data_IF_384521893470
#
_entry.id   IF_384521893470
#
_cell.length_a   1.000
_cell.length_b   1.000
_cell.length_c   1.000
_cell.angle_alpha   90.00
_cell.angle_beta   90.00
_cell.angle_gamma   90.00
#
_symmetry.space_group_name_H-M   'P 1'
#
loop_
_entity.id
_entity.type
_entity.pdbx_description
1 polymer ?
#
# COMPACT_ATOMS: atom_id res chain seq x y z
N UNK A 1 -15.46 11.19 28.82
CA UNK A 1 -16.05 11.29 27.11
C UNK A 1 -14.83 11.87 26.32
N UNK A 2 -14.40 13.24 26.62
CA UNK A 2 -13.58 14.23 25.60
C UNK A 2 -12.69 12.94 25.03
N UNK A 3 -11.59 11.78 25.78
CA UNK A 3 -10.73 11.06 24.48
C UNK A 3 -11.51 10.43 23.45
N UNK A 4 -12.62 9.89 23.79
CA UNK A 4 -13.56 9.14 22.97
C UNK A 4 -13.94 10.06 21.41
N UNK A 5 -14.19 11.09 22.19
CA UNK A 5 -14.53 12.63 21.13
C UNK A 5 -13.11 12.88 20.12
N UNK A 6 -12.35 12.64 20.65
CA UNK A 6 -10.79 13.53 20.03
C UNK A 6 -10.83 11.71 19.05
N UNK A 7 -11.09 10.70 19.09
CA UNK A 7 -10.23 9.52 18.61
C UNK A 7 -11.79 9.31 17.49
N UNK A 8 -12.99 9.75 17.99
CA UNK A 8 -13.62 10.40 17.00
C UNK A 8 -13.69 11.02 15.31
N UNK A 9 -13.37 11.94 15.93
CA UNK A 9 -12.75 13.92 15.21
C UNK A 9 -11.52 13.09 14.54
N UNK A 10 -10.67 12.66 15.06
CA UNK A 10 -9.33 12.24 13.95
C UNK A 10 -9.52 10.86 13.30
N UNK A 11 -10.49 9.91 13.60
CA UNK A 11 -11.31 8.78 13.07
C UNK A 11 -11.91 9.26 11.55
N UNK A 12 -12.92 10.23 11.98
CA UNK A 12 -13.65 10.98 11.12
C UNK A 12 -12.46 11.33 9.96
N UNK A 13 -11.75 12.32 9.93
CA UNK A 13 -10.97 13.61 9.10
C UNK A 13 -9.94 12.14 8.72
N UNK A 14 -9.88 10.93 9.07
CA UNK A 14 -8.67 10.05 8.08
C UNK A 14 -9.52 9.56 6.86
N UNK A 15 -10.70 9.32 7.20
CA UNK A 15 -11.60 8.77 6.54
C UNK A 15 -11.79 9.61 5.20
N UNK A 16 -12.12 10.71 5.69
CA UNK A 16 -12.88 11.64 4.54
C UNK A 16 -11.16 11.65 3.81
N UNK A 17 -10.07 11.69 3.85
CA UNK A 17 -8.64 12.10 3.62
C UNK A 17 -8.45 11.01 2.89
N UNK A 18 -8.96 9.40 3.22
CA UNK A 18 -8.47 8.32 2.37
C UNK A 18 -9.58 8.17 1.22
N UNK A 19 -11.11 8.71 1.62
CA UNK A 19 -11.58 8.55 0.47
C UNK A 19 -11.20 9.22 -0.55
N UNK A 20 -10.81 10.31 -0.35
CA UNK A 20 -10.06 11.47 -0.89
C UNK A 20 -8.95 10.91 -1.83
N UNK A 21 -8.27 10.25 -1.19
CA UNK A 21 -6.53 10.25 -1.52
C UNK A 21 -6.17 8.68 -2.33
N UNK A 22 -7.17 7.57 -1.89
CA UNK A 22 -7.47 6.24 -2.47
C UNK A 22 -8.51 5.97 -3.04
N UNK A 23 -8.43 7.74 -4.61
CA UNK A 23 -9.54 7.43 -5.53
C UNK A 23 -8.74 6.76 -6.74
N UNK A 24 -9.66 5.94 -7.41
CA UNK A 24 -9.12 5.14 -8.39
C UNK A 24 -8.14 5.85 -9.51
N UNK A 25 -8.72 6.98 -10.00
CA UNK A 25 -8.22 8.01 -10.82
C UNK A 25 -6.94 8.60 -10.25
N UNK A 26 -6.68 9.11 -9.11
CA UNK A 26 -5.42 9.59 -8.34
C UNK A 26 -4.76 8.75 -8.39
N UNK A 27 -4.69 7.11 -8.14
CA UNK A 27 -3.67 5.87 -7.77
C UNK A 27 -3.35 5.31 -9.07
N UNK A 28 -4.63 5.26 -9.73
CA UNK A 28 -4.68 4.41 -10.96
C UNK A 28 -5.31 5.04 -12.17
N UNK A 29 -4.74 5.74 -12.67
CA UNK A 29 -5.20 6.61 -13.96
C UNK A 29 -5.72 5.89 -15.26
N UNK A 30 -6.72 5.60 -15.50
CA UNK A 30 -7.20 4.61 -16.69
C UNK A 30 -5.91 5.01 -17.60
N UNK A 31 -5.87 4.12 -18.65
CA UNK A 31 -4.60 4.19 -19.72
C UNK A 31 -3.39 4.46 -19.37
N UNK A 32 -2.92 4.52 -18.01
CA UNK A 32 -1.86 5.12 -18.44
C UNK A 32 -0.28 4.40 -18.46
N UNK A 33 -0.59 3.10 -17.97
CA UNK A 33 0.42 1.77 -18.10
C UNK A 33 0.40 1.51 -19.73
N UNK A 34 -0.79 1.98 -20.16
CA UNK A 34 -0.82 1.87 -22.01
C UNK A 34 0.00 2.58 -22.24
N UNK A 35 -0.43 4.22 -22.17
CA UNK A 35 0.39 5.17 -22.51
C UNK A 35 1.92 5.37 -22.22
N UNK A 36 2.30 4.67 -21.03
CA UNK A 36 3.63 5.38 -20.92
C UNK A 36 4.59 3.64 -21.39
N UNK A 37 3.68 3.05 -21.77
CA UNK A 37 4.32 1.36 -22.90
C UNK A 37 4.26 1.99 -23.88
N UNK A 38 3.53 2.85 -24.91
CA UNK A 38 3.94 3.42 -26.26
C UNK A 38 5.00 4.14 -25.80
N UNK A 39 4.88 4.60 -25.27
CA UNK A 39 6.07 6.10 -24.61
C UNK A 39 7.57 5.26 -24.84
N UNK A 40 7.48 4.12 -24.10
CA UNK A 40 8.94 3.64 -24.08
C UNK A 40 8.85 2.97 -25.84
N UNK A 41 8.25 3.07 -26.57
CA UNK A 41 8.45 2.08 -28.04
C UNK A 41 8.76 3.39 -28.79
N UNK A 42 8.39 4.56 -28.83
CA UNK A 42 8.69 5.41 -29.73
C UNK A 42 9.95 6.38 -29.56
N UNK A 43 10.88 5.57 -28.59
CA UNK A 43 12.12 6.49 -28.15
C UNK A 43 11.80 8.65 -27.79
N UNK A 44 10.99 8.53 -27.61
CA UNK A 44 10.75 10.17 -27.69
C UNK A 44 10.19 10.56 -25.56
N UNK A 45 10.97 9.68 -25.21
CA UNK A 45 10.74 9.54 -23.86
C UNK A 45 12.67 11.24 -23.37
N UNK A 46 12.03 12.15 -23.02
CA UNK A 46 12.49 13.21 -22.14
C UNK A 46 12.47 12.95 -20.69
N UNK A 47 13.63 13.66 -20.35
CA UNK A 47 13.42 13.64 -18.61
C UNK A 47 12.12 14.43 -18.18
N UNK A 48 11.74 15.50 -18.92
CA UNK A 48 10.31 16.01 -18.36
C UNK A 48 9.10 15.38 -18.32
N UNK A 49 9.00 14.64 -19.29
CA UNK A 49 7.84 13.96 -19.48
C UNK A 49 7.85 12.63 -18.17
N UNK A 50 8.84 11.96 -18.11
CA UNK A 50 9.31 11.45 -16.84
C UNK A 50 9.21 11.84 -15.38
N UNK A 51 9.25 13.19 -15.59
CA UNK A 51 9.02 13.79 -14.30
C UNK A 51 7.79 14.23 -13.91
N UNK A 52 6.94 14.46 -15.01
CA UNK A 52 5.62 14.64 -14.78
C UNK A 52 4.73 13.58 -14.89
N UNK A 53 5.18 12.63 -15.24
CA UNK A 53 4.86 11.07 -14.88
C UNK A 53 4.68 10.63 -13.07
N UNK A 54 5.68 11.16 -12.66
CA UNK A 54 6.21 10.70 -11.55
C UNK A 54 5.56 11.67 -10.70
N UNK A 55 5.07 12.68 -10.80
CA UNK A 55 4.10 13.89 -10.26
C UNK A 55 2.63 13.39 -9.79
N UNK A 56 2.39 12.71 -10.70
CA UNK A 56 0.67 12.90 -11.70
C UNK A 56 -0.04 11.29 -10.97
N UNK A 57 0.82 10.48 -10.37
CA UNK A 57 0.43 9.58 -9.89
C UNK A 57 1.21 8.51 -8.91
N UNK A 58 0.48 7.74 -7.90
CA UNK A 58 1.40 6.72 -7.66
C UNK A 58 1.99 5.41 -8.57
N UNK A 59 1.40 4.86 -9.19
CA UNK A 59 1.44 3.81 -10.45
C UNK A 59 2.52 4.83 -11.44
N UNK A 60 2.28 6.33 -11.42
CA UNK A 60 3.30 6.92 -12.64
C UNK A 60 4.69 6.93 -11.89
N UNK A 61 4.53 7.38 -10.29
CA UNK A 61 6.11 7.60 -9.89
C UNK A 61 6.66 5.69 -9.91
N UNK A 62 5.92 4.70 -10.18
CA UNK A 62 6.36 3.28 -10.11
C UNK A 62 7.01 3.21 -11.73
N UNK A 63 6.04 3.47 -12.79
CA UNK A 63 6.40 3.50 -13.93
C UNK A 63 7.45 4.37 -14.45
N UNK A 64 7.38 5.67 -13.67
CA UNK A 64 8.78 6.60 -13.58
C UNK A 64 9.99 6.09 -13.65
N UNK A 65 9.99 5.19 -12.21
CA UNK A 65 11.19 5.14 -11.80
C UNK A 65 11.82 3.58 -12.81
N UNK A 66 11.17 2.82 -13.34
CA UNK A 66 11.37 1.74 -14.34
C UNK A 66 12.04 2.33 -15.81
N UNK A 67 11.68 3.78 -16.00
CA UNK A 67 11.59 4.17 -17.51
C UNK A 67 13.53 5.34 -17.21
N UNK A 68 13.49 5.53 -16.21
CA UNK A 68 14.93 5.91 -15.32
C UNK A 68 16.02 5.32 -15.98
N UNK A 69 15.66 4.04 -15.25
CA UNK A 69 16.86 3.11 -15.53
C UNK A 69 16.72 2.02 -16.57
N UNK A 70 16.18 2.00 -17.73
CA UNK A 70 14.79 1.52 -18.82
C UNK A 70 16.69 1.03 -19.39
N UNK A 71 17.75 1.67 -19.77
CA UNK A 71 19.24 1.54 -20.22
C UNK A 71 20.13 0.54 -19.42
N UNK A 72 19.58 -0.23 -18.02
CA UNK A 72 20.36 -0.87 -17.40
C UNK A 72 19.74 -2.32 -17.25
N UNK A 73 20.45 -3.68 -16.72
CA UNK A 73 19.66 -4.87 -16.89
C UNK A 73 18.42 -5.06 -16.14
N UNK A 74 17.99 -6.14 -17.01
CA UNK A 74 16.38 -6.45 -16.38
C UNK A 74 16.35 -6.80 -14.93
N UNK A 75 17.32 -7.29 -14.34
CA UNK A 75 17.67 -7.41 -13.00
C UNK A 75 17.61 -5.88 -12.08
N UNK A 76 18.66 -5.13 -12.27
CA UNK A 76 18.22 -3.87 -11.81
C UNK A 76 17.10 -2.46 -11.85
N UNK A 77 16.72 -2.96 -13.38
CA UNK A 77 14.98 -2.47 -13.21
C UNK A 77 14.06 -3.11 -12.65
N UNK A 78 14.28 -4.41 -12.32
CA UNK A 78 13.33 -5.03 -11.55
C UNK A 78 13.61 -4.27 -9.91
N UNK A 79 15.02 -4.49 -9.59
CA UNK A 79 15.09 -3.43 -8.25
C UNK A 79 15.04 -2.34 -7.70
N UNK A 80 14.43 -1.83 -9.17
CA UNK A 80 14.87 -0.18 -8.55
C UNK A 80 12.89 -0.30 -8.48
N UNK A 81 12.13 -1.10 -9.45
CA UNK A 81 10.52 -1.17 -9.55
C UNK A 81 10.59 -1.60 -8.08
N UNK A 82 11.16 -2.18 -7.37
CA UNK A 82 10.67 -3.07 -6.50
C UNK A 82 10.71 -2.06 -5.02
N UNK A 83 12.41 -1.28 -5.18
CA UNK A 83 12.26 -0.62 -4.25
C UNK A 83 11.05 0.62 -4.33
N UNK A 84 11.35 1.61 -5.09
CA UNK A 84 10.33 2.34 -5.49
C UNK A 84 8.69 1.84 -5.27
N UNK A 85 8.33 0.98 -5.17
CA UNK A 85 7.41 -0.09 -4.83
C UNK A 85 6.87 -0.10 -3.28
N UNK A 86 7.96 -0.19 -3.14
CA UNK A 86 7.92 0.16 -1.27
C UNK A 86 7.27 1.50 -0.59
N UNK A 87 8.13 2.29 -0.93
CA UNK A 87 7.69 3.93 -0.79
C UNK A 87 6.53 4.33 -1.14
N UNK A 88 6.12 3.72 -2.48
CA UNK A 88 4.75 4.03 -2.68
C UNK A 88 3.67 3.30 -1.73
N UNK A 89 4.03 1.68 -1.54
CA UNK A 89 3.58 1.07 -0.98
C UNK A 89 2.59 2.08 0.46
N UNK A 90 3.80 2.54 1.16
CA UNK A 90 4.40 2.73 2.19
C UNK A 90 3.19 4.51 2.45
N UNK A 91 3.46 5.03 1.31
CA UNK A 91 2.60 5.98 1.14
C UNK A 91 0.90 6.01 1.05
N UNK A 92 0.58 4.77 0.37
CA UNK A 92 -1.25 4.46 0.42
C UNK A 92 -1.28 4.20 1.84
N UNK A 93 -0.68 3.60 2.48
CA UNK A 93 -0.93 2.65 4.13
C UNK A 93 -0.90 3.85 5.15
N UNK A 94 -0.25 5.14 4.46
CA UNK A 94 -0.14 6.16 5.78
C UNK A 94 -1.37 6.85 6.50
N UNK A 95 -1.70 6.68 7.62
CA UNK A 95 -3.34 6.57 8.39
C UNK A 95 -3.63 5.56 8.57
N UNK A 96 -3.83 4.64 7.21
CA UNK A 96 -4.62 3.16 8.03
C UNK A 96 -3.72 2.90 9.23
N UNK A 97 -2.80 2.70 9.32
CA UNK A 97 -2.58 2.45 10.39
C UNK A 97 -3.05 2.83 11.96
N UNK A 98 -2.89 4.39 11.95
CA UNK A 98 -3.51 5.12 13.07
C UNK A 98 -4.70 4.95 13.22
N UNK A 99 -6.14 4.90 12.43
CA UNK A 99 -7.29 4.11 11.83
C UNK A 99 -7.49 2.74 12.64
N UNK A 100 -6.39 1.87 12.38
CA UNK A 100 -6.71 0.73 12.83
C UNK A 100 -6.11 0.77 14.33
N UNK A 101 -5.24 1.88 14.97
CA UNK A 101 -5.15 2.08 16.59
C UNK A 101 -6.01 2.43 16.85
N UNK A 102 -6.89 3.52 16.38
CA UNK A 102 -8.27 3.86 16.85
C UNK A 102 -9.35 2.96 16.96
N UNK A 103 -9.63 1.87 16.11
CA UNK A 103 -10.41 0.76 16.20
C UNK A 103 -10.14 -0.24 17.15
N UNK A 104 -8.95 -0.49 17.63
CA UNK A 104 -8.40 -0.97 18.67
C UNK A 104 -8.61 -0.02 19.98
N UNK A 105 -8.27 0.64 19.97
CA UNK A 105 -8.46 1.68 21.38
C UNK A 105 -9.85 2.09 21.87
N UNK A 106 -10.51 2.33 21.12
CA UNK A 106 -12.00 2.59 21.23
C UNK A 106 -12.57 2.39 21.99
N UNK A 107 -12.80 0.75 22.28
CA UNK A 107 -13.58 0.05 22.89
C UNK A 107 -12.93 0.18 24.54
N UNK A 108 -11.35 0.23 24.57
CA UNK A 108 -10.34 -0.30 25.40
C UNK A 108 -10.67 1.30 26.61
N UNK A 109 -10.98 2.61 25.50
CA UNK A 109 -11.65 3.98 26.42
C UNK A 109 -12.79 3.91 26.96
N UNK A 110 -13.60 2.92 26.25
CA UNK A 110 -15.20 3.07 26.74
C UNK A 110 -14.76 1.96 28.25
N UNK A 111 -14.34 1.18 28.37
CA UNK A 111 -14.41 0.11 29.03
C UNK A 111 -13.49 0.95 30.27
N UNK A 112 -12.30 2.10 30.35
CA UNK A 112 -11.50 2.71 30.79
C UNK A 112 -12.71 3.93 31.75
N UNK A 113 -13.40 3.76 31.26
CA UNK A 113 -14.84 5.27 31.03
C UNK A 113 -16.01 4.73 31.87
N UNK A 114 -16.21 3.16 32.44
CA UNK A 114 -16.86 2.32 33.33
C UNK A 114 -16.08 2.18 34.53
N UNK A 115 -14.81 1.78 34.67
CA UNK A 115 -13.86 2.04 35.56
C UNK A 115 -14.15 3.34 36.75
N UNK A 116 -13.91 4.56 35.28
CA UNK A 116 -13.92 5.74 36.43
C UNK A 116 -15.60 6.36 36.65
N UNK A 117 -16.64 6.06 36.21
CA UNK A 117 -17.83 5.57 36.40
C UNK A 117 -18.16 5.15 37.55
N UNK A 118 -17.71 3.76 37.93
CA UNK A 118 -17.73 2.89 39.16
C UNK A 118 -17.27 3.34 40.43
N UNK A 119 -15.81 4.18 39.92
CA UNK A 119 -15.17 5.01 41.22
C UNK A 119 -15.73 5.93 41.60
N UNK A 120 -16.58 7.11 40.71
CA UNK A 120 -17.32 7.79 41.25
C UNK A 120 -18.33 7.52 42.01
N UNK A 121 -19.23 6.47 41.19
CA UNK A 121 -20.58 5.69 42.07
C UNK A 121 -20.28 5.16 43.71
N UNK A 122 -18.87 4.44 43.86
CA UNK A 122 -18.41 4.25 45.39
C UNK A 122 -18.18 5.23 46.10
N UNK A 123 -17.23 6.46 45.65
CA UNK A 123 -17.49 7.64 46.41
C UNK A 123 -18.50 8.53 46.76
N UNK A 124 -19.66 8.65 45.81
CA UNK A 124 -20.67 9.29 46.44
C UNK A 124 -21.50 8.43 47.30
N UNK A 125 -21.28 7.15 47.44
CA UNK A 125 -22.03 6.24 48.34
C UNK A 125 -21.58 6.52 49.95
N UNK A 126 -20.01 6.16 49.62
CA UNK A 126 -19.27 6.66 51.05
C UNK A 126 -19.53 7.79 51.59
N UNK A 127 -20.07 8.52 51.03
CA UNK A 127 -20.15 10.52 51.26
C UNK A 127 -21.35 10.41 51.95
N UNK A 128 -22.19 9.94 51.17
CA UNK A 128 -23.80 9.66 51.32
C UNK A 128 -24.70 9.46 52.05
N UNK A 129 -24.02 7.99 52.02
CA UNK A 129 -24.26 6.28 52.65
C UNK A 129 -25.06 5.51 51.36
N UNK A 130 -25.32 4.45 51.88
CA UNK A 130 -25.91 3.61 50.71
C UNK A 130 -27.63 3.94 50.58
N UNK A 131 -28.13 4.85 50.48
CA UNK A 131 -29.44 4.81 50.98
C UNK A 131 -29.78 6.16 49.73
N UNK A 132 -29.18 6.48 48.95
CA UNK A 132 -29.50 7.01 47.85
C UNK A 132 -29.77 5.77 46.51
N UNK A 133 -30.37 5.19 45.90
CA UNK A 133 -30.17 4.83 45.06
C UNK A 133 -30.36 5.42 43.27
N UNK A 134 -30.84 6.33 43.59
CA UNK A 134 -30.99 7.12 42.40
C UNK A 134 -29.13 8.02 41.78
N UNK A 135 -28.42 7.93 42.87
CA UNK A 135 -27.02 8.70 42.31
C UNK A 135 -26.44 6.79 42.02
N UNK A 136 -26.65 6.16 42.74
CA UNK A 136 -26.38 4.68 42.68
C UNK A 136 -26.44 4.14 40.78
N UNK A 137 -27.94 4.38 40.56
CA UNK A 137 -28.28 4.17 39.12
C UNK A 137 -27.58 5.32 38.10
N UNK A 138 -27.44 6.43 38.48
CA UNK A 138 -26.69 7.48 37.66
C UNK A 138 -25.31 7.21 37.11
N UNK A 139 -24.33 6.97 37.90
CA UNK A 139 -23.26 6.48 37.85
C UNK A 139 -22.65 5.14 37.39
N UNK A 140 -23.73 4.13 37.61
CA UNK A 140 -23.61 3.30 36.34
C UNK A 140 -24.18 2.99 35.49
N UNK A 141 -24.60 3.95 35.07
CA UNK A 141 -25.80 4.57 33.61
C UNK A 141 -24.25 5.02 32.99
N UNK A 142 -24.00 6.43 33.52
CA UNK A 142 -22.61 6.69 32.92
C UNK A 142 -21.75 5.89 32.52
N UNK A 143 -21.15 5.21 33.37
CA UNK A 143 -20.48 3.90 33.08
C UNK A 143 -21.15 3.12 31.85
N UNK A 144 -21.74 2.46 31.32
CA UNK A 144 -22.55 2.25 30.38
C UNK A 144 -22.75 2.92 28.82
N UNK A 145 -22.32 4.09 29.13
CA UNK A 145 -22.75 5.20 27.83
C UNK A 145 -20.97 5.18 27.50
N UNK A 146 -20.15 5.09 28.56
CA UNK A 146 -18.48 5.49 28.11
C UNK A 146 -18.44 4.08 27.31
N UNK A 147 -18.97 2.81 27.33
CA UNK A 147 -18.86 1.59 26.65
C UNK A 147 -19.52 1.77 25.70
N UNK A 148 -20.97 2.04 25.41
CA UNK A 148 -21.62 2.49 23.91
C UNK A 148 -21.07 3.41 23.27
N UNK A 149 -20.01 4.08 23.88
CA UNK A 149 -19.61 5.57 22.89
C UNK A 149 -18.97 5.10 22.35
N UNK A 150 -17.48 4.43 23.40
CA UNK A 150 -16.33 3.87 22.45
C UNK A 150 -16.32 2.73 21.75
N UNK A 151 -17.28 2.03 21.53
CA UNK A 151 -17.49 0.89 20.69
C UNK A 151 -18.57 1.61 19.19
N UNK A 152 -19.65 2.64 19.38
CA UNK A 152 -19.65 3.24 17.90
C UNK A 152 -18.83 3.88 17.24
N UNK A 153 -17.55 4.61 17.84
CA UNK A 153 -16.33 5.35 17.51
C UNK A 153 -15.36 3.74 16.61
N UNK A 154 -15.71 2.81 17.42
CA UNK A 154 -14.53 2.12 17.31
C UNK A 154 -14.84 1.17 16.47
N UNK A 155 -16.40 0.57 16.27
CA UNK A 155 -16.89 -0.29 14.78
C UNK A 155 -16.82 -0.01 13.74
N UNK A 156 -16.87 1.39 13.40
CA UNK A 156 -16.98 1.79 12.23
C UNK A 156 -15.55 1.98 11.38
N UNK A 157 -14.60 2.75 12.46
CA UNK A 157 -13.43 2.76 12.13
C UNK A 157 -12.67 1.37 12.12
N UNK A 158 -12.97 0.11 12.40
CA UNK A 158 -12.47 -0.71 11.85
C UNK A 158 -13.00 -1.59 10.65
N UNK A 159 -14.11 -1.60 10.35
CA UNK A 159 -14.65 -1.84 9.22
C UNK A 159 -13.90 -0.62 8.12
N UNK A 160 -13.66 0.57 8.30
CA UNK A 160 -13.21 1.33 7.46
C UNK A 160 -11.47 1.14 6.74
N UNK A 161 -11.08 0.71 7.96
CA UNK A 161 -9.51 0.32 8.10
C UNK A 161 -9.56 -0.64 7.14
N UNK A 162 -10.45 -1.96 7.42
CA UNK A 162 -10.24 -3.13 6.92
C UNK A 162 -10.21 -3.29 5.31
N UNK A 163 -11.51 -2.61 4.81
CA UNK A 163 -11.85 -1.78 3.59
C UNK A 163 -10.70 -0.69 2.52
N UNK A 164 -10.54 -0.15 3.64
CA UNK A 164 -9.14 0.44 2.46
C UNK A 164 -7.50 0.14 2.47
N UNK A 165 -7.63 -1.16 3.76
CA UNK A 165 -6.27 -1.87 3.53
C UNK A 165 -6.59 -2.63 2.57
N UNK A 166 -8.40 -3.54 1.98
CA UNK A 166 -8.29 -4.30 0.82
C UNK A 166 -8.20 -3.36 -0.44
N UNK A 167 -8.40 -2.26 -0.35
CA UNK A 167 -8.37 -1.70 -1.60
C UNK A 167 -7.13 -1.26 -2.08
N UNK A 168 -6.06 -0.76 -0.79
CA UNK A 168 -4.41 -0.34 -1.52
C UNK A 168 -3.97 -1.75 -1.71
N UNK A 169 -4.13 -2.75 -0.83
CA UNK A 169 -3.87 -4.50 -1.79
C UNK A 169 -4.12 -4.25 -3.41
N UNK A 170 -5.25 -4.42 -3.76
CA UNK A 170 -6.11 -4.31 -4.92
C UNK A 170 -5.16 -3.18 -6.09
N UNK A 171 -4.93 -2.29 -5.45
CA UNK A 171 -4.20 -1.39 -6.24
C UNK A 171 -2.68 -1.56 -6.33
N UNK A 172 -2.24 -2.38 -5.50
CA UNK A 172 -0.73 -2.91 -5.41
C UNK A 172 -0.60 -3.97 -6.10
N UNK A 173 -1.61 -4.84 -6.52
CA UNK A 173 -1.30 -5.63 -7.22
C UNK A 173 -1.54 -5.45 -8.89
N UNK A 174 -2.49 -4.42 -8.66
CA UNK A 174 -2.77 -3.59 -10.00
C UNK A 174 -1.43 -3.10 -10.93
N UNK A 175 -0.48 -2.28 -9.72
CA UNK A 175 0.37 -1.13 -10.18
C UNK A 175 1.54 -2.32 -10.56
N UNK A 176 1.97 -3.72 -9.55
CA UNK A 176 3.07 -4.43 -9.97
C UNK A 176 2.34 -5.59 -11.24
N UNK A 177 1.10 -5.40 -11.99
CA UNK A 177 0.87 -6.20 -13.43
C UNK A 177 1.59 -5.36 -14.38
N UNK A 178 1.37 -4.05 -14.02
CA UNK A 178 1.43 -2.78 -14.82
C UNK A 178 3.42 -2.66 -14.77
N UNK A 179 3.63 -2.66 -14.40
CA UNK A 179 5.35 -2.44 -14.26
C UNK A 179 5.94 -3.65 -14.45
N UNK A 180 5.44 -5.00 -14.51
CA UNK A 180 6.07 -5.90 -14.90
C UNK A 180 5.67 -6.17 -16.43
N UNK A 181 4.86 -5.88 -16.72
CA UNK A 181 4.48 -5.71 -18.70
C UNK A 181 5.45 -4.05 -19.15
N UNK A 182 5.43 -3.22 -18.56
CA UNK A 182 6.81 -2.42 -18.80
C UNK A 182 8.15 -3.06 -18.80
N UNK A 183 8.30 -3.76 -17.98
CA UNK A 183 9.53 -4.43 -17.66
C UNK A 183 9.98 -5.31 -18.86
N UNK A 184 8.68 -6.09 -19.04
CA UNK A 184 9.27 -7.28 -19.97
C UNK A 184 9.43 -6.45 -21.34
N UNK A 185 8.68 -5.87 -21.66
CA UNK A 185 8.70 -4.93 -22.91
C UNK A 185 10.22 -4.40 -23.06
N UNK A 186 10.74 -3.42 -22.02
CA UNK A 186 12.23 -2.74 -22.02
C UNK A 186 13.34 -3.80 -22.45
N UNK A 187 12.86 -5.07 -21.53
CA UNK A 187 14.08 -6.47 -21.92
C UNK A 187 13.44 -6.63 -22.94
N UNK A 188 12.63 -7.18 -24.11
CA UNK A 188 12.77 -7.44 -25.32
C UNK A 188 12.65 -6.27 -26.30
N UNK A 189 13.16 -5.37 -26.08
CA UNK A 189 13.64 -4.37 -27.14
C UNK A 189 15.43 -4.69 -26.76
N UNK A 190 15.46 -5.48 -25.87
CA UNK A 190 17.31 -5.40 -25.71
C UNK A 190 17.07 -6.98 -26.45
N UNK A 191 18.07 -7.15 -27.77
CA UNK A 191 18.50 -8.21 -28.22
C UNK A 191 19.63 -8.72 -26.87
N UNK A 192 18.83 -10.13 -26.60
CA UNK A 192 20.01 -11.07 -25.92
C UNK A 192 21.30 -11.06 -26.93
N UNK A 193 22.40 -10.56 -25.80
CA UNK A 193 23.64 -11.57 -26.56
C UNK A 193 23.42 -12.57 -27.55
N UNK A 194 23.25 -12.64 -28.38
CA UNK A 194 23.67 -13.87 -28.91
C UNK A 194 24.97 -14.41 -28.91
N UNK A 195 24.98 -15.94 -27.79
CA UNK A 195 26.50 -16.43 -27.41
C UNK A 195 26.99 -16.84 -28.70
N UNK A 196 27.83 -16.03 -29.54
CA UNK A 196 28.90 -16.60 -30.57
C UNK A 196 29.44 -17.92 -30.26
N UNK A 197 28.27 -18.77 -29.64
CA UNK A 197 28.82 -20.04 -30.34
C UNK A 197 28.86 -20.03 -31.99
N UNK A 198 29.73 -19.97 -32.11
CA UNK A 198 30.08 -20.05 -33.80
C UNK A 198 30.02 -21.69 -33.88
N UNK A 199 29.21 -22.05 -34.78
CA UNK A 199 28.61 -23.50 -35.53
C UNK A 199 30.20 -23.76 -35.75
N UNK A 200 31.16 -24.79 -35.42
CA UNK A 200 32.48 -25.11 -35.74
C UNK A 200 32.08 -26.30 -36.73
N UNK A 201 31.85 -25.83 -38.35
CA UNK A 201 31.12 -26.79 -39.32
C UNK A 201 31.80 -27.99 -39.86
N UNK A 202 31.63 -28.76 -40.00
CA UNK A 202 31.84 -30.06 -40.98
C UNK A 202 33.02 -29.94 -41.56
N UNK A 203 33.96 -30.12 -41.73
CA UNK A 203 34.83 -29.96 -42.71
C UNK A 203 35.75 -31.58 -43.10
N UNK A 204 34.57 -32.56 -43.83
CA UNK A 204 34.97 -33.60 -44.41
C UNK A 204 35.73 -33.04 -45.96
N UNK A 205 36.78 -34.03 -45.51
CA UNK A 205 37.66 -34.14 -46.83
C UNK A 205 38.49 -35.06 -47.19
N UNK A 206 38.49 -36.53 -47.66
CA UNK A 206 39.66 -37.35 -47.75
C UNK A 206 40.02 -37.19 -49.14
N UNK A 207 40.60 -38.01 -49.96
CA UNK A 207 41.82 -38.86 -49.95
C UNK A 207 42.64 -38.82 -50.50
N UNK A 208 44.00 -40.06 -50.36
CA UNK A 208 44.98 -40.52 -51.16
C UNK A 208 46.31 -40.81 -50.81
N UNK A 209 45.90 -42.07 -50.42
CA UNK A 209 47.42 -42.78 -51.14
C UNK A 209 49.04 -42.15 -50.76
N UNK A 210 49.51 -43.73 -49.65
CA UNK A 210 50.64 -44.16 -50.21
C UNK A 210 51.03 -45.34 -49.61
N UNK A 211 51.13 -46.26 -50.75
CA UNK A 211 51.33 -47.43 -50.30
C UNK A 211 52.67 -47.43 -50.72
N UNK A 212 53.87 -48.59 -49.58
CA UNK A 212 54.80 -49.11 -49.65
C UNK A 212 55.79 -49.67 -48.40
N UNK A 213 56.25 -50.82 -48.74
CA UNK A 213 57.09 -51.50 -48.05
C UNK A 213 58.60 -50.87 -46.83
N UNK A 214 58.54 -52.09 -46.22
CA UNK A 214 59.78 -52.59 -45.52
C UNK A 214 59.61 -53.20 -44.60
#
# INVERSE_FOLDING_TARGET
MVPILVCSAVGLAIVLERFWTLRRNAVLPPGLGDQVRSWAHSQQLNTAHIQALRENSPLGELLASALEVRNRSRAEIKERIEDTGRHVVHGLERYLNTLGTIALIGPLLGLLGTVFGLIRMFLAVMVSGVGDPMKMAGGIGEALVCTASGLVVAIPAYVLHRYFRSKVRGYVVQMEKQATALLDELAAARPLPVDARAPAAATTTAPRTARVAS
#
